data_IF_908613152201
#
_entry.id   IF_908613152201
#
_cell.length_a   1.000
_cell.length_b   1.000
_cell.length_c   1.000
_cell.angle_alpha   90.00
_cell.angle_beta   90.00
_cell.angle_gamma   90.00
#
_symmetry.space_group_name_H-M   'P 1'
#
loop_
_entity.id
_entity.type
_entity.pdbx_description
1 polymer ?
#
# COMPACT_ATOMS: atom_id res chain seq x y z
N UNK A 1 -63.95 12.66 1.53
CA UNK A 1 -63.22 12.48 2.58
C UNK A 1 -61.74 11.11 1.40
N UNK A 2 -61.19 11.77 1.70
CA UNK A 2 -60.17 10.58 0.26
C UNK A 2 -58.64 10.58 1.34
N UNK A 3 -58.77 8.70 1.72
CA UNK A 3 -57.98 8.03 2.52
C UNK A 3 -56.27 8.28 1.33
N UNK A 4 -55.44 9.01 1.48
CA UNK A 4 -54.03 8.87 0.92
C UNK A 4 -53.38 7.87 1.84
N UNK A 5 -53.30 6.78 1.37
CA UNK A 5 -52.57 5.48 1.46
C UNK A 5 -50.82 6.29 0.99
N UNK A 6 -50.09 6.55 2.24
CA UNK A 6 -49.04 7.15 2.21
C UNK A 6 -48.33 5.31 2.39
N UNK A 7 -47.84 5.15 0.40
CA UNK A 7 -46.59 3.85 0.22
C UNK A 7 -45.68 3.76 1.49
N UNK A 8 -45.20 3.21 2.09
CA UNK A 8 -44.50 3.30 3.24
C UNK A 8 -42.88 3.32 1.92
N UNK A 9 -42.49 4.60 1.79
CA UNK A 9 -41.22 5.03 1.09
C UNK A 9 -40.26 3.49 1.88
N UNK A 10 -39.77 2.63 1.29
CA UNK A 10 -38.34 1.91 1.63
C UNK A 10 -37.51 2.67 0.74
N UNK A 11 -37.04 3.19 2.02
CA UNK A 11 -35.34 3.76 1.94
C UNK A 11 -34.75 2.43 1.66
N UNK A 12 -33.99 1.95 0.10
CA UNK A 12 -33.44 1.46 -0.19
C UNK A 12 -32.07 1.24 0.60
N UNK A 13 -32.26 0.53 1.32
CA UNK A 13 -31.16 0.21 2.69
C UNK A 13 -30.04 -0.81 2.00
N UNK A 14 -28.92 0.37 1.51
CA UNK A 14 -28.35 -0.38 0.60
C UNK A 14 -26.80 -0.84 1.72
N UNK A 15 -27.53 -2.31 1.93
CA UNK A 15 -26.40 -3.07 2.71
C UNK A 15 -25.17 -3.30 2.28
N UNK A 16 -24.37 -2.67 3.34
CA UNK A 16 -23.00 -2.40 3.08
C UNK A 16 -22.64 -4.12 2.71
N UNK A 17 -21.76 -4.17 2.19
CA UNK A 17 -20.43 -5.17 2.08
C UNK A 17 -19.79 -5.16 2.96
N UNK A 18 -19.74 -6.36 4.35
CA UNK A 18 -19.28 -6.15 5.30
C UNK A 18 -17.76 -7.68 5.40
N UNK A 19 -16.77 -6.76 5.12
CA UNK A 19 -15.95 -8.24 5.32
C UNK A 19 -14.73 -8.09 6.33
N UNK A 20 -14.41 -9.16 7.17
CA UNK A 20 -13.10 -9.31 8.56
C UNK A 20 -12.07 -9.78 7.83
N UNK A 21 -10.84 -9.22 7.94
CA UNK A 21 -9.92 -9.74 7.93
C UNK A 21 -8.94 -10.09 8.54
N UNK A 22 -8.93 -10.80 10.29
CA UNK A 22 -7.77 -11.12 10.43
C UNK A 22 -6.23 -12.28 10.60
N UNK A 23 -5.75 -11.89 11.70
CA UNK A 23 -4.24 -12.64 11.07
C UNK A 23 -3.69 -13.67 12.44
N UNK A 24 -3.24 -14.35 12.80
CA UNK A 24 -2.32 -14.66 13.14
C UNK A 24 -1.06 -14.18 13.34
N UNK A 25 -0.02 -13.80 13.87
CA UNK A 25 1.56 -14.20 13.15
C UNK A 25 2.09 -14.28 14.15
N UNK A 26 3.11 -15.75 13.79
CA UNK A 26 4.38 -15.91 14.65
C UNK A 26 5.52 -15.49 14.45
N UNK A 27 6.40 -14.84 15.01
CA UNK A 27 7.60 -14.29 14.39
C UNK A 27 9.08 -14.18 15.55
N UNK A 28 10.11 -14.63 14.75
CA UNK A 28 11.53 -15.04 15.08
C UNK A 28 12.12 -13.89 14.64
N UNK A 29 13.35 -13.58 15.34
CA UNK A 29 14.69 -12.55 14.91
C UNK A 29 15.37 -13.02 15.64
N UNK A 30 16.51 -12.60 15.09
CA UNK A 30 17.84 -12.76 15.64
C UNK A 30 18.71 -11.28 16.16
N UNK A 31 17.63 -9.77 15.97
CA UNK A 31 18.12 -9.09 16.46
C UNK A 31 18.42 -9.01 17.67
N UNK A 32 19.78 -8.47 18.35
CA UNK A 32 20.31 -8.90 19.52
C UNK A 32 19.80 -7.21 20.39
N UNK A 33 19.35 -6.22 19.70
CA UNK A 33 19.25 -4.90 19.69
C UNK A 33 17.39 -4.57 20.24
N UNK A 34 17.12 -5.50 19.72
CA UNK A 34 15.55 -5.51 19.79
C UNK A 34 15.29 -5.99 20.65
N UNK A 35 13.79 -5.86 21.46
CA UNK A 35 13.34 -6.55 22.44
C UNK A 35 12.89 -7.94 22.14
N UNK A 36 12.61 -9.10 22.69
CA UNK A 36 12.03 -10.51 22.12
C UNK A 36 13.24 -10.76 21.42
N UNK A 37 14.32 -9.85 21.32
CA UNK A 37 15.59 -10.88 20.52
C UNK A 37 15.84 -12.53 21.16
N UNK A 38 15.97 -13.39 19.77
CA UNK A 38 15.97 -15.13 19.73
C UNK A 38 14.77 -15.66 20.44
N UNK A 39 13.76 -14.75 20.61
CA UNK A 39 12.51 -15.51 21.59
C UNK A 39 11.07 -14.98 20.25
N UNK A 40 10.27 -16.43 20.14
CA UNK A 40 9.51 -16.05 19.20
C UNK A 40 8.01 -15.41 20.07
N UNK A 41 7.33 -14.48 18.89
CA UNK A 41 6.24 -13.87 19.44
C UNK A 41 5.24 -14.48 19.07
N UNK A 42 4.18 -14.75 19.45
CA UNK A 42 2.82 -14.74 18.66
C UNK A 42 2.21 -13.46 18.95
N UNK A 43 1.67 -12.86 17.86
CA UNK A 43 0.63 -11.47 17.95
C UNK A 43 -0.70 -11.76 16.96
N UNK A 44 -1.33 -11.10 17.69
CA UNK A 44 -2.30 -10.87 16.80
C UNK A 44 -2.37 -9.94 16.30
N UNK A 45 -2.14 -10.40 15.12
CA UNK A 45 -1.08 -9.11 14.02
C UNK A 45 -2.72 -7.66 13.92
N UNK A 46 -2.83 -7.00 12.62
CA UNK A 46 -3.89 -5.49 12.37
C UNK A 46 -5.01 -6.80 12.12
N UNK A 47 -6.01 -6.25 12.44
CA UNK A 47 -7.31 -7.14 11.81
C UNK A 47 -7.82 -6.05 11.39
N UNK A 48 -8.79 -5.81 10.18
CA UNK A 48 -9.13 -5.06 9.24
C UNK A 48 -10.75 -5.37 9.45
N UNK A 49 -11.55 -4.40 9.13
CA UNK A 49 -12.99 -4.55 8.85
C UNK A 49 -13.33 -3.72 8.19
N UNK A 50 -13.68 -4.15 7.15
CA UNK A 50 -14.09 -3.53 5.58
C UNK A 50 -15.70 -3.10 5.53
N UNK A 51 -15.82 -1.74 5.16
CA UNK A 51 -17.64 -1.51 4.31
C UNK A 51 -17.53 -0.90 3.54
N UNK A 52 -18.28 -2.02 2.00
CA UNK A 52 -18.22 -1.27 1.50
C UNK A 52 -19.15 -0.91 0.51
N UNK A 53 -20.43 0.04 0.05
CA UNK A 53 -21.49 0.28 -0.20
C UNK A 53 -21.94 1.36 -1.66
N UNK A 54 -22.39 0.50 -3.00
CA UNK A 54 -22.97 1.91 -3.47
C UNK A 54 -24.21 2.50 -3.08
N UNK A 55 -23.15 3.93 -2.48
CA UNK A 55 -24.32 4.37 -1.83
C UNK A 55 -26.03 5.27 -2.71
N UNK A 56 -25.31 5.48 -3.79
CA UNK A 56 -26.97 5.87 -5.08
C UNK A 56 -25.90 5.66 -6.41
N UNK A 57 -26.68 5.39 -7.54
CA UNK A 57 -25.90 5.19 -8.69
C UNK A 57 -24.55 5.79 -9.22
N UNK A 58 -24.40 7.14 -8.40
CA UNK A 58 -22.75 8.24 -8.68
C UNK A 58 -21.78 7.51 -7.93
N UNK A 59 -22.27 6.94 -6.90
CA UNK A 59 -20.99 7.29 -5.85
C UNK A 59 -20.75 5.95 -4.78
N UNK A 60 -19.93 5.21 -4.21
CA UNK A 60 -19.40 4.51 -3.55
C UNK A 60 -18.81 4.69 -2.71
N UNK A 61 -18.66 4.60 -1.26
CA UNK A 61 -18.58 4.95 -0.12
C UNK A 61 -17.50 3.68 -0.10
N UNK A 62 -16.42 3.30 1.06
CA UNK A 62 -15.58 2.40 1.44
C UNK A 62 -15.16 3.12 3.03
N UNK A 63 -15.46 2.40 4.12
CA UNK A 63 -14.49 2.72 5.11
C UNK A 63 -14.11 1.22 5.43
N UNK A 64 -12.30 1.70 5.88
CA UNK A 64 -11.74 0.58 6.41
C UNK A 64 -11.05 0.90 7.58
N UNK A 65 -11.37 0.02 8.95
CA UNK A 65 -11.23 -0.09 10.47
C UNK A 65 -9.77 -0.98 10.31
N UNK A 66 -9.35 -0.59 10.98
CA UNK A 66 -8.11 -1.56 11.49
C UNK A 66 -7.93 -1.10 13.17
N UNK A 67 -7.70 -2.72 13.88
CA UNK A 67 -7.75 -3.14 15.26
C UNK A 67 -6.22 -3.74 15.37
N UNK A 68 -5.87 -3.62 16.37
CA UNK A 68 -4.21 -4.17 16.80
C UNK A 68 -4.06 -4.24 17.97
N UNK A 69 -2.84 -4.74 18.27
CA UNK A 69 -2.27 -4.52 20.14
C UNK A 69 -1.91 -3.19 20.26
N UNK A 70 -1.38 -2.40 19.33
CA UNK A 70 -1.28 -0.82 19.60
C UNK A 70 -2.13 -0.18 19.70
N UNK A 71 -4.25 -0.53 19.02
CA UNK A 71 -5.32 0.12 19.50
C UNK A 71 -6.17 0.17 18.21
N UNK A 72 -6.75 1.38 17.86
CA UNK A 72 -7.71 0.57 16.61
C UNK A 72 -7.66 1.96 15.86
N UNK A 73 -8.13 2.02 14.81
CA UNK A 73 -8.16 3.76 14.08
C UNK A 73 -8.82 3.13 12.48
N UNK A 74 -9.33 4.42 11.89
CA UNK A 74 -9.72 4.70 10.76
C UNK A 74 -8.50 4.78 9.61
N UNK A 75 -8.42 3.22 8.95
CA UNK A 75 -7.03 3.36 8.49
C UNK A 75 -7.39 3.77 6.59
N UNK A 76 -8.91 3.67 6.09
CA UNK A 76 -9.29 4.33 5.36
C UNK A 76 -10.47 4.48 4.89
N UNK A 77 -10.84 5.72 4.69
CA UNK A 77 -12.54 6.54 4.64
C UNK A 77 -13.12 7.56 3.50
N UNK A 78 -13.36 6.98 2.60
CA UNK A 78 -14.10 7.55 1.05
C UNK A 78 -14.27 7.25 0.70
N UNK A 79 -15.17 8.42 -0.41
CA UNK A 79 -15.67 8.17 -1.47
C UNK A 79 -15.35 8.48 -2.91
N UNK A 80 -15.61 7.59 -3.62
CA UNK A 80 -15.45 7.33 -4.91
C UNK A 80 -16.83 8.10 -5.91
N UNK A 81 -16.64 9.11 -6.75
CA UNK A 81 -17.98 9.23 -7.88
C UNK A 81 -17.53 8.66 -8.91
N UNK A 82 -17.83 7.60 -9.38
CA UNK A 82 -18.03 6.79 -10.33
C UNK A 82 -18.77 7.06 -11.51
N UNK A 83 -19.59 7.99 -11.80
CA UNK A 83 -20.77 8.62 -12.65
C UNK A 83 -21.26 9.50 -12.83
N UNK A 84 -21.61 10.31 -13.68
CA UNK A 84 -22.22 11.80 -13.33
C UNK A 84 -21.02 12.81 -13.79
N UNK A 85 -19.05 11.97 -14.33
CA UNK A 85 -18.57 13.24 -14.58
C UNK A 85 -18.61 12.74 -16.12
N UNK A 86 -17.59 13.65 -16.51
CA UNK A 86 -17.14 13.74 -18.24
C UNK A 86 -16.47 12.16 -18.57
N UNK A 87 -16.44 12.07 -19.69
CA UNK A 87 -15.72 10.55 -20.11
C UNK A 87 -14.71 10.42 -19.42
N UNK A 88 -14.10 9.02 -18.83
CA UNK A 88 -12.68 9.22 -18.11
C UNK A 88 -12.32 9.88 -17.13
N UNK A 89 -13.30 10.66 -16.50
CA UNK A 89 -12.90 11.42 -15.14
C UNK A 89 -13.17 10.77 -14.51
N UNK A 90 -12.88 10.53 -13.02
CA UNK A 90 -13.04 9.70 -11.76
C UNK A 90 -12.55 11.00 -10.78
N UNK A 91 -13.55 11.16 -9.91
CA UNK A 91 -13.27 11.41 -8.39
C UNK A 91 -13.24 10.81 -6.75
N UNK A 92 -11.97 11.25 -6.46
CA UNK A 92 -12.09 10.35 -5.11
C UNK A 92 -12.14 11.50 -3.74
N UNK A 93 -12.52 11.18 -2.76
CA UNK A 93 -12.56 12.41 -1.92
C UNK A 93 -12.58 11.19 -0.18
N UNK A 94 -11.37 11.94 0.78
CA UNK A 94 -11.37 11.08 2.13
C UNK A 94 -9.91 11.02 2.29
N UNK A 95 -9.90 9.74 3.53
CA UNK A 95 -8.60 9.45 4.10
C UNK A 95 -8.97 7.48 2.94
N UNK A 96 -7.04 8.03 2.53
CA UNK A 96 -6.73 6.50 1.43
C UNK A 96 -5.24 6.74 1.31
N UNK A 97 -4.76 5.26 0.85
CA UNK A 97 -3.64 4.79 0.36
C UNK A 97 -3.39 5.66 -1.34
N UNK A 98 -2.28 6.14 -1.35
CA UNK A 98 -1.99 7.01 -2.23
C UNK A 98 -1.33 6.19 -3.86
N UNK A 99 -2.40 6.67 -4.72
CA UNK A 99 -1.55 6.08 -5.77
C UNK A 99 0.21 6.11 -6.06
N UNK A 100 0.57 5.87 -5.35
CA UNK A 100 2.00 5.83 -5.68
C UNK A 100 2.82 4.42 -5.83
N UNK A 101 3.46 4.11 -7.22
CA UNK A 101 3.65 2.94 -7.54
C UNK A 101 2.51 2.25 -7.87
N UNK A 102 2.89 0.30 -7.32
CA UNK A 102 2.34 -0.84 -7.13
C UNK A 102 2.01 -0.84 -5.65
N UNK A 103 2.84 -1.11 -4.76
CA UNK A 103 2.24 -1.79 -3.46
C UNK A 103 1.65 -0.90 -2.62
N UNK A 104 1.87 0.59 -2.57
CA UNK A 104 1.31 1.39 -1.61
C UNK A 104 -0.13 1.33 -1.76
N UNK A 105 -0.90 1.44 -3.30
CA UNK A 105 -2.52 1.22 -2.75
C UNK A 105 -2.77 0.09 -2.21
N UNK A 106 -2.23 -1.18 -2.02
CA UNK A 106 -2.34 -2.40 -1.36
C UNK A 106 -2.29 -2.92 -0.41
N UNK A 107 -3.50 -2.79 0.40
CA UNK A 107 -3.33 -3.63 1.83
C UNK A 107 -2.21 -4.76 1.83
N UNK A 108 -1.51 -4.45 2.92
CA UNK A 108 -0.43 -5.58 3.34
C UNK A 108 -1.63 -7.12 3.28
N UNK A 109 -2.85 -7.39 3.81
CA UNK A 109 -3.28 -8.83 3.63
C UNK A 109 -3.46 -9.37 2.94
N UNK A 110 -3.56 -8.34 1.22
CA UNK A 110 -3.54 -8.91 -0.18
C UNK A 110 -2.11 -8.52 -0.56
N UNK A 111 -1.25 -8.79 -0.17
CA UNK A 111 0.51 -9.45 -0.70
C UNK A 111 0.92 -10.44 -0.90
N UNK A 112 1.35 -11.33 -1.91
CA UNK A 112 1.44 -12.84 -2.25
C UNK A 112 2.64 -13.05 -1.02
N UNK A 113 3.20 -11.71 -0.26
CA UNK A 113 4.03 -12.26 1.11
C UNK A 113 3.62 -11.62 2.16
N UNK A 114 4.18 -12.02 3.86
CA UNK A 114 3.82 -11.42 4.76
C UNK A 114 3.94 -9.56 4.76
N UNK A 115 4.92 -9.25 5.05
CA UNK A 115 5.40 -8.12 5.02
C UNK A 115 6.29 -7.36 3.60
N UNK A 116 5.90 -5.80 3.43
CA UNK A 116 6.15 -5.31 2.22
C UNK A 116 7.61 -5.44 2.63
N UNK A 117 8.69 -4.47 1.33
CA UNK A 117 9.60 -4.58 1.03
C UNK A 117 9.71 -2.91 2.04
N UNK A 118 11.46 -3.27 2.76
CA UNK A 118 11.69 -2.20 3.44
C UNK A 118 11.76 -0.71 2.68
N UNK A 119 12.06 -0.93 1.50
CA UNK A 119 12.36 0.20 1.08
C UNK A 119 11.02 1.45 0.73
N UNK A 120 9.83 0.57 1.03
CA UNK A 120 8.82 1.81 1.08
C UNK A 120 8.76 2.39 1.94
N UNK A 121 8.73 1.69 3.30
CA UNK A 121 9.07 2.41 4.82
C UNK A 121 10.11 3.51 4.81
N UNK A 122 11.03 3.46 3.72
CA UNK A 122 12.33 4.03 4.28
C UNK A 122 11.82 5.04 3.02
N UNK A 123 11.36 5.17 2.30
CA UNK A 123 11.20 6.00 0.91
C UNK A 123 10.26 6.93 0.66
N UNK A 124 9.09 6.05 0.79
CA UNK A 124 7.69 6.69 1.16
C UNK A 124 7.47 7.52 2.12
N UNK A 125 6.23 8.66 2.33
CA UNK A 125 6.22 9.36 3.65
C UNK A 125 5.05 8.51 4.49
N UNK A 126 4.49 8.86 5.25
CA UNK A 126 3.86 7.77 6.34
C UNK A 126 4.72 6.81 6.81
N UNK A 127 4.31 6.32 8.40
CA UNK A 127 4.61 5.13 9.14
C UNK A 127 4.23 3.72 8.57
N UNK A 128 2.77 3.56 8.25
CA UNK A 128 2.17 2.71 7.73
C UNK A 128 2.06 2.77 6.14
N UNK A 129 3.17 3.55 5.36
CA UNK A 129 2.61 3.36 4.20
C UNK A 129 2.11 5.25 3.91
N UNK A 130 2.10 5.25 2.35
CA UNK A 130 1.38 6.67 1.76
C UNK A 130 -0.08 6.67 1.96
N UNK A 131 -0.29 6.91 3.04
CA UNK A 131 -1.89 7.43 3.33
C UNK A 131 -1.89 8.62 3.87
N UNK A 132 -2.97 9.50 3.22
CA UNK A 132 -3.31 10.44 3.76
C UNK A 132 -5.17 11.43 3.37
N UNK A 133 -5.46 12.08 3.86
CA UNK A 133 -6.54 12.83 3.55
C UNK A 133 -6.44 13.67 2.54
N UNK A 134 -6.99 13.59 1.51
CA UNK A 134 -7.52 14.51 0.38
C UNK A 134 -8.30 14.07 -0.76
N UNK A 135 -8.30 14.56 -1.57
CA UNK A 135 -8.89 14.54 -3.21
C UNK A 135 -8.26 13.90 -4.29
N UNK A 136 -8.68 13.09 -4.98
CA UNK A 136 -8.00 12.49 -6.43
C UNK A 136 -8.63 13.00 -7.30
N UNK A 137 -8.38 13.32 -8.56
CA UNK A 137 -8.69 13.54 -9.99
C UNK A 137 -8.06 12.45 -10.81
N UNK A 138 -8.54 11.21 -11.24
CA UNK A 138 -8.31 11.07 -12.06
C UNK A 138 -8.78 10.83 -13.70
N UNK A 139 -7.81 10.69 -14.43
CA UNK A 139 -8.61 11.31 -16.29
C UNK A 139 -7.61 9.75 -17.08
N UNK A 140 -8.62 8.86 -17.28
CA UNK A 140 -8.30 8.07 -18.23
C UNK A 140 -8.10 8.55 -19.77
N UNK A 141 -6.77 8.65 -20.37
CA UNK A 141 -6.65 9.38 -21.75
C UNK A 141 -6.73 8.46 -22.91
N UNK A 142 -7.25 9.40 -23.87
CA UNK A 142 -7.94 8.83 -24.79
C UNK A 142 -7.29 7.85 -26.05
N UNK A 143 -6.23 7.32 -25.59
CA UNK A 143 -4.79 6.90 -26.39
C UNK A 143 -5.32 5.44 -26.57
N UNK A 144 -4.42 4.58 -27.55
CA UNK A 144 -4.38 3.15 -27.62
C UNK A 144 -4.54 1.61 -26.97
N UNK A 145 -4.02 2.28 -25.37
CA UNK A 145 -3.92 1.51 -24.46
C UNK A 145 -4.90 2.00 -23.40
N UNK A 146 -4.55 1.18 -22.20
CA UNK A 146 -5.26 1.83 -21.12
C UNK A 146 -4.07 2.80 -20.33
N UNK A 147 -4.59 3.95 -20.32
CA UNK A 147 -3.50 4.69 -19.49
C UNK A 147 -3.97 6.04 -18.62
N UNK A 148 -4.04 5.89 -17.34
CA UNK A 148 -4.42 6.38 -16.48
C UNK A 148 -3.53 7.46 -15.91
N UNK A 149 -4.36 8.69 -15.98
CA UNK A 149 -2.78 9.88 -15.30
C UNK A 149 -4.13 10.65 -13.66
N UNK A 150 -3.44 10.51 -12.77
CA UNK A 150 -4.42 10.44 -11.32
C UNK A 150 -3.21 11.91 -10.11
N UNK A 151 -3.94 12.74 -9.81
CA UNK A 151 -3.28 13.87 -9.30
C UNK A 151 -4.08 13.67 -7.82
N UNK A 152 -3.34 14.21 -6.29
CA UNK A 152 -4.03 14.13 -5.78
C UNK A 152 -3.82 15.29 -4.74
N UNK A 153 -4.58 16.23 -4.36
CA UNK A 153 -4.70 17.25 -3.02
C UNK A 153 -5.14 16.77 -1.85
N UNK A 154 -3.52 16.79 -1.19
CA UNK A 154 -3.30 16.33 0.01
C UNK A 154 -3.11 17.02 1.39
N UNK A 155 -3.57 16.39 2.47
CA UNK A 155 -3.76 17.77 3.95
C UNK A 155 -2.44 17.89 4.31
N UNK A 156 -1.32 16.78 3.91
CA UNK A 156 0.09 16.47 4.07
C UNK A 156 0.37 15.51 5.16
N UNK A 157 -0.46 15.53 6.08
CA UNK A 157 -0.18 14.58 7.40
C UNK A 157 0.53 13.56 7.04
N UNK A 158 0.94 12.76 6.11
CA UNK A 158 1.63 11.88 5.94
C UNK A 158 3.32 12.05 6.04
N UNK A 159 3.47 13.45 5.37
CA UNK A 159 4.84 14.25 5.42
C UNK A 159 5.60 14.93 6.39
N UNK A 160 4.41 14.97 7.93
CA UNK A 160 4.69 15.39 9.26
C UNK A 160 3.75 15.40 10.48
N UNK A 161 3.95 14.05 10.54
CA UNK A 161 2.82 13.10 11.52
C UNK A 161 2.76 13.85 12.42
N UNK A 162 3.91 14.59 13.35
CA UNK A 162 4.16 15.22 14.44
C UNK A 162 4.11 16.39 14.74
N UNK A 163 2.98 17.32 13.33
CA UNK A 163 3.01 18.33 13.77
C UNK A 163 1.11 18.71 13.40
N UNK A 164 0.85 19.10 14.02
CA UNK A 164 -0.76 19.83 14.22
C UNK A 164 -1.07 20.65 13.82
N UNK A 165 -0.14 21.53 12.82
CA UNK A 165 -0.22 22.61 11.79
C UNK A 165 -0.78 21.92 10.27
N UNK A 166 -1.78 21.77 9.57
CA UNK A 166 -1.98 21.30 8.20
C UNK A 166 -1.02 22.24 7.13
N UNK A 167 -0.86 21.20 6.05
CA UNK A 167 0.63 22.16 5.34
C UNK A 167 0.19 21.24 4.01
N UNK A 168 -0.36 21.70 3.01
CA UNK A 168 -0.66 21.22 2.17
C UNK A 168 0.32 20.54 1.30
N UNK A 169 -0.20 19.12 0.86
CA UNK A 169 0.86 18.48 -0.07
C UNK A 169 0.36 18.10 -1.46
N UNK A 170 0.74 17.24 -1.75
CA UNK A 170 0.49 16.56 -3.26
C UNK A 170 1.43 15.35 -4.27
N UNK A 171 0.22 14.70 -4.67
CA UNK A 171 0.72 13.33 -5.20
C UNK A 171 0.38 13.47 -7.33
N UNK A 172 1.20 12.43 -7.56
CA UNK A 172 0.38 12.27 -9.07
C UNK A 172 1.64 10.75 -9.62
N UNK A 173 0.50 10.06 -10.01
CA UNK A 173 1.02 9.04 -10.75
C UNK A 173 0.01 8.88 -12.02
N UNK A 174 0.81 8.13 -12.96
CA UNK A 174 0.93 7.98 -13.93
C UNK A 174 1.03 6.40 -14.49
N UNK A 175 -0.18 5.79 -14.70
CA UNK A 175 -0.09 3.83 -15.06
C UNK A 175 -0.38 4.04 -16.29
N UNK A 176 0.24 2.99 -17.15
CA UNK A 176 -0.15 2.58 -18.37
C UNK A 176 0.17 1.29 -18.12
N UNK A 177 -1.12 0.74 -18.85
CA UNK A 177 -1.62 -1.11 -19.04
C UNK A 177 -1.35 -1.02 -20.64
N UNK A 178 -0.16 -2.44 -21.00
CA UNK A 178 -0.37 -2.93 -22.04
C UNK A 178 -0.30 -4.25 -22.33
N UNK A 179 -0.38 -4.88 -23.25
CA UNK A 179 -0.19 -6.36 -23.45
C UNK A 179 0.72 -6.56 -24.63
N UNK A 180 1.54 -7.05 -24.08
CA UNK A 180 2.88 -7.54 -25.03
C UNK A 180 1.90 -9.13 -25.18
N UNK A 181 2.46 -8.96 -26.95
CA UNK A 181 1.64 -10.20 -27.70
C UNK A 181 -0.04 -10.69 -27.61
N UNK A 182 -0.36 -11.48 -27.45
CA UNK A 182 -1.52 -11.45 -26.96
C UNK A 182 -2.23 -11.63 -25.55
N UNK A 183 -0.96 -12.19 -24.24
CA UNK A 183 -1.53 -12.55 -22.92
C UNK A 183 -0.79 -12.04 -22.26
N UNK A 184 -0.06 -11.61 -22.38
CA UNK A 184 1.26 -10.76 -21.50
C UNK A 184 0.85 -9.39 -20.92
N UNK A 185 -0.06 -8.88 -19.89
CA UNK A 185 0.24 -7.59 -19.16
C UNK A 185 1.64 -7.27 -18.68
N UNK A 186 1.57 -5.92 -19.27
CA UNK A 186 2.66 -5.16 -18.26
C UNK A 186 1.88 -3.56 -18.64
N UNK A 187 2.29 -3.69 -17.23
CA UNK A 187 2.25 -2.32 -16.50
C UNK A 187 3.11 -1.17 -16.30
N UNK A 188 3.81 -0.26 -16.50
CA UNK A 188 4.16 0.80 -16.27
C UNK A 188 3.87 1.85 -15.93
N UNK A 189 4.11 2.47 -14.75
CA UNK A 189 4.04 3.65 -13.70
C UNK A 189 5.20 4.40 -13.47
N UNK A 190 5.02 6.15 -12.86
CA UNK A 190 5.34 6.73 -12.92
C UNK A 190 4.83 7.88 -11.67
N UNK A 191 5.54 7.87 -10.38
CA UNK A 191 5.18 8.64 -9.47
C UNK A 191 5.73 9.51 -8.80
N UNK A 192 5.38 10.80 -8.14
CA UNK A 192 5.86 12.15 -7.93
C UNK A 192 4.89 12.52 -6.56
N UNK A 193 5.43 13.02 -5.42
CA UNK A 193 5.13 13.28 -4.26
C UNK A 193 5.53 14.44 -3.82
N UNK A 194 5.39 15.45 -3.47
CA UNK A 194 5.33 16.59 -2.83
C UNK A 194 4.85 16.83 -1.29
N UNK A 195 5.58 16.93 -0.17
CA UNK A 195 4.81 18.02 0.73
C UNK A 195 6.02 18.64 1.74
N UNK A 196 5.40 18.71 2.64
CA UNK A 196 6.48 20.08 3.85
C UNK A 196 7.25 18.77 4.95
N UNK A 197 7.67 18.18 5.19
CA UNK A 197 8.27 17.64 6.36
C UNK A 197 8.67 18.44 7.26
N UNK A 198 8.33 19.78 7.24
CA UNK A 198 8.63 20.49 9.11
C UNK A 198 8.36 21.76 8.35
N UNK A 199 6.60 21.91 8.78
CA UNK A 199 5.66 23.43 8.72
C UNK A 199 6.64 24.40 9.42
N UNK A 200 6.96 24.15 10.61
CA UNK A 200 7.54 25.30 11.35
C UNK A 200 8.91 26.04 10.47
N UNK A 201 9.40 25.47 10.18
CA UNK A 201 11.08 25.95 9.48
C UNK A 201 10.70 25.96 7.95
N UNK A 202 9.38 25.20 7.31
CA UNK A 202 9.27 25.30 5.87
C UNK A 202 9.91 24.48 5.17
N UNK A 203 10.27 23.14 5.56
CA UNK A 203 10.93 22.15 4.66
C UNK A 203 10.48 21.09 3.81
N UNK A 204 10.69 20.61 2.88
CA UNK A 204 9.84 20.11 2.13
C UNK A 204 10.80 18.41 1.87
N UNK A 205 9.58 17.42 1.80
CA UNK A 205 10.25 16.03 0.66
C UNK A 205 9.83 16.27 -0.56
N UNK A 206 10.61 15.77 -1.28
CA UNK A 206 9.63 15.37 -2.61
C UNK A 206 10.25 14.01 -2.64
N UNK A 207 9.54 13.10 -3.74
CA UNK A 207 9.52 11.86 -3.64
C UNK A 207 9.21 11.30 -5.39
N UNK A 208 9.69 10.71 -5.90
CA UNK A 208 9.80 10.44 -7.44
C UNK A 208 9.79 9.00 -7.57
N UNK A 209 9.26 8.26 -8.21
CA UNK A 209 9.04 6.72 -8.40
C UNK A 209 8.80 6.00 -9.42
N UNK A 210 9.10 4.94 -9.85
CA UNK A 210 8.74 4.42 -11.51
C UNK A 210 8.91 2.96 -11.11
N UNK A 211 7.45 2.33 -11.40
CA UNK A 211 6.71 1.06 -11.54
C UNK A 211 6.87 0.00 -12.68
N UNK A 212 6.81 -1.54 -12.42
CA UNK A 212 7.11 -2.26 -13.39
C UNK A 212 6.13 -3.46 -13.11
N UNK A 213 4.79 -3.75 -13.77
CA UNK A 213 4.72 -5.34 -13.30
C UNK A 213 4.19 -6.09 -14.65
N UNK A 214 4.47 -7.29 -14.50
CA UNK A 214 4.14 -7.72 -15.37
C UNK A 214 3.40 -9.33 -14.70
N UNK A 215 2.80 -10.13 -15.41
CA UNK A 215 1.87 -11.72 -14.95
C UNK A 215 2.21 -12.37 -16.31
N UNK A 216 3.34 -13.57 -16.01
CA UNK A 216 3.85 -14.21 -17.53
C UNK A 216 2.64 -15.46 -17.20
N UNK A 217 1.54 -15.96 -17.87
CA UNK A 217 0.98 -17.13 -17.68
C UNK A 217 1.80 -18.09 -18.45
N UNK A 218 2.14 -19.05 -17.30
CA UNK A 218 3.00 -19.94 -18.03
C UNK A 218 2.21 -21.43 -18.49
N UNK A 219 1.08 -21.58 -17.85
CA UNK A 219 0.22 -22.98 -18.10
C UNK A 219 -1.37 -22.43 -17.44
N UNK A 220 -2.15 -23.22 -17.64
CA UNK A 220 -3.41 -23.07 -17.41
C UNK A 220 -3.87 -22.49 -15.64
N UNK A 221 -2.48 -23.13 -14.71
CA UNK A 221 -2.73 -23.02 -13.13
C UNK A 221 -1.65 -22.44 -12.98
N UNK A 222 -0.73 -22.00 -13.68
CA UNK A 222 0.68 -21.11 -13.08
C UNK A 222 1.15 -20.49 -13.82
N UNK A 223 1.25 -19.34 -12.81
CA UNK A 223 1.86 -17.67 -13.83
C UNK A 223 3.21 -16.89 -12.94
N UNK A 224 3.44 -16.60 -13.11
CA UNK A 224 4.83 -15.58 -12.87
C UNK A 224 4.43 -14.35 -12.97
N UNK A 225 4.53 -13.80 -11.23
CA UNK A 225 4.39 -12.49 -11.48
C UNK A 225 5.86 -11.66 -11.13
N UNK A 226 6.07 -10.72 -11.84
CA UNK A 226 6.96 -10.04 -12.29
C UNK A 226 6.91 -8.49 -11.73
N UNK A 227 7.61 -7.85 -10.60
CA UNK A 227 7.14 -6.41 -9.90
C UNK A 227 8.47 -6.06 -9.35
N UNK A 228 8.64 -4.62 -9.64
CA UNK A 228 9.82 -3.85 -9.14
C UNK A 228 9.16 -2.43 -9.07
N UNK A 229 10.01 -1.56 -8.36
CA UNK A 229 9.59 0.10 -7.96
C UNK A 229 11.20 0.29 -7.56
N UNK A 230 11.07 1.36 -8.20
CA UNK A 230 12.49 1.94 -7.77
C UNK A 230 11.46 3.83 -7.52
N UNK A 231 12.80 4.52 -5.82
CA UNK A 231 11.98 5.43 -5.57
C UNK A 231 13.39 6.27 -5.16
N UNK A 232 13.46 7.38 -5.43
CA UNK A 232 14.13 8.57 -5.59
C UNK A 232 13.42 9.79 -4.26
N UNK A 233 14.21 9.54 -3.29
CA UNK A 233 13.73 10.62 -1.84
C UNK A 233 14.66 11.59 -2.12
N UNK A 234 13.99 12.93 -2.03
CA UNK A 234 14.94 14.38 -1.65
C UNK A 234 13.92 15.34 -0.93
N UNK A 235 14.86 14.96 0.43
CA UNK A 235 14.27 15.95 1.75
C UNK A 235 15.51 17.18 1.91
N UNK A 236 14.37 18.33 2.93
CA UNK A 236 15.32 19.16 3.28
C UNK A 236 15.37 18.50 4.82
N UNK A 237 15.97 18.33 5.47
CA UNK A 237 15.94 17.21 6.95
C UNK A 237 16.50 18.13 7.97
N UNK A 238 15.80 19.01 9.04
CA UNK A 238 16.23 19.69 9.79
C UNK A 238 17.16 18.54 10.60
N UNK A 239 18.55 19.36 11.04
CA UNK A 239 19.24 19.00 11.76
C UNK A 239 19.49 19.69 13.03
N UNK A 240 19.18 20.67 13.03
CA UNK A 240 19.40 21.61 14.53
C UNK A 240 18.11 21.68 14.45
N UNK A 241 16.71 21.87 15.80
CA UNK A 241 15.66 21.96 15.95
C UNK A 241 15.71 23.32 16.54
N UNK A 242 16.63 23.75 17.07
CA UNK A 242 16.67 25.33 17.36
C UNK A 242 16.58 26.37 16.74
N UNK A 243 17.59 26.00 15.50
CA UNK A 243 17.84 27.38 14.41
C UNK A 243 17.41 27.07 13.55
N UNK A 244 16.25 25.32 13.17
CA UNK A 244 15.86 25.12 11.61
C UNK A 244 16.91 24.99 11.00
N UNK A 245 18.57 24.96 10.62
CA UNK A 245 19.41 24.72 9.75
C UNK A 245 18.81 23.03 9.75
N UNK A 246 19.32 22.82 8.22
CA UNK A 246 18.51 21.62 7.82
C UNK A 246 19.73 21.37 6.84
N UNK A 247 19.87 20.06 6.22
CA UNK A 247 20.76 19.56 5.33
C UNK A 247 19.64 18.86 4.19
N UNK A 248 20.45 19.03 3.07
CA UNK A 248 20.01 18.74 1.93
C UNK A 248 20.18 17.31 1.33
N UNK A 249 19.01 15.96 1.45
CA UNK A 249 19.48 14.64 1.55
C UNK A 249 18.82 13.84 0.26
N UNK A 250 19.69 13.42 -0.66
CA UNK A 250 18.93 12.70 -2.08
C UNK A 250 19.24 11.33 -1.20
N UNK A 251 18.19 10.54 -1.07
CA UNK A 251 17.89 8.96 -1.26
C UNK A 251 17.45 8.20 -2.11
N UNK A 252 17.97 6.87 -2.59
CA UNK A 252 17.57 6.24 -3.74
C UNK A 252 16.98 4.78 -3.17
N UNK A 253 16.50 3.82 -3.56
CA UNK A 253 15.72 2.71 -2.95
C UNK A 253 14.88 2.33 -4.11
N UNK A 254 15.45 0.69 -4.22
CA UNK A 254 14.14 -0.28 -5.06
C UNK A 254 14.33 -1.39 -4.22
N UNK A 255 12.99 -2.00 -5.10
CA UNK A 255 13.07 -3.61 -4.68
C UNK A 255 12.31 -3.96 -6.06
N UNK A 256 12.76 -5.85 -5.97
CA UNK A 256 12.28 -6.26 -7.32
C UNK A 256 11.69 -7.64 -6.62
N UNK A 257 10.72 -8.11 -6.98
CA UNK A 257 10.12 -9.32 -6.48
C UNK A 257 9.56 -9.99 -7.83
N UNK A 258 9.82 -11.40 -7.09
CA UNK A 258 9.00 -12.86 -8.63
C UNK A 258 8.46 -13.82 -7.75
N UNK A 259 7.09 -13.56 -8.11
CA UNK A 259 5.98 -14.77 -7.05
C UNK A 259 5.56 -15.84 -8.10
N UNK A 260 5.66 -17.09 -8.08
CA UNK A 260 5.13 -18.27 -8.72
C UNK A 260 4.13 -19.45 -8.32
N UNK A 261 2.79 -18.57 -8.59
CA UNK A 261 1.62 -19.21 -8.35
C UNK A 261 1.55 -20.72 -9.40
N UNK A 262 1.34 -21.84 -8.56
CA UNK A 262 0.74 -23.09 -9.16
C UNK A 262 0.14 -23.62 -8.92
N UNK A 263 -0.18 -25.22 -8.70
CA UNK A 263 -1.22 -26.28 -8.38
C UNK A 263 -2.36 -25.46 -7.85
N UNK A 264 -3.05 -23.93 -8.26
CA UNK A 264 -4.37 -23.15 -7.95
C UNK A 264 -4.04 -22.74 -6.28
N UNK A 265 -3.33 -23.14 -5.55
CA UNK A 265 -3.08 -23.10 -3.80
C UNK A 265 -2.11 -22.74 -3.94
N UNK A 266 -0.97 -23.06 -4.25
CA UNK A 266 0.49 -23.04 -3.87
C UNK A 266 0.80 -21.31 -4.59
N UNK A 267 1.62 -20.74 -4.20
CA UNK A 267 3.04 -19.83 -4.28
C UNK A 267 4.22 -19.88 -3.69
N UNK A 268 5.00 -19.32 -4.40
CA UNK A 268 6.83 -19.27 -3.77
C UNK A 268 7.32 -18.10 -4.32
N UNK A 269 7.92 -17.31 -3.90
CA UNK A 269 9.27 -16.40 -4.19
C UNK A 269 9.89 -15.60 -3.09
N UNK A 270 10.15 -14.78 -4.11
CA UNK A 270 11.52 -13.78 -3.25
C UNK A 270 11.28 -12.59 -4.11
N UNK A 271 11.96 -11.84 -2.57
CA UNK A 271 12.04 -10.39 -2.86
C UNK A 271 13.38 -10.06 -2.18
N UNK A 272 14.34 -8.78 -3.18
CA UNK A 272 14.87 -8.35 -2.97
C UNK A 272 14.68 -6.40 -2.15
N UNK A 273 15.44 -6.18 -1.34
CA UNK A 273 15.29 -4.69 -1.66
C UNK A 273 16.47 -4.06 -1.12
N UNK A 274 16.84 -2.94 -1.63
CA UNK A 274 18.18 -2.04 -1.16
C UNK A 274 17.64 -0.49 -1.26
N UNK A 275 18.19 0.46 -0.30
CA UNK A 275 17.88 1.35 0.20
C UNK A 275 18.96 2.39 0.50
N UNK A 276 19.18 3.83 0.45
CA UNK A 276 20.51 4.29 0.89
C UNK A 276 19.20 4.31 2.75
N UNK A 277 19.93 4.36 3.60
CA UNK A 277 19.43 4.48 5.12
C UNK A 277 19.57 5.65 5.26
N UNK A 278 18.65 5.70 6.33
CA UNK A 278 18.06 6.56 6.90
C UNK A 278 18.74 8.04 7.71
N UNK A 279 18.90 8.88 7.93
CA UNK A 279 20.08 9.63 7.89
C UNK A 279 21.72 10.12 7.77
N UNK A 280 21.80 9.03 6.72
CA UNK A 280 22.94 8.94 5.81
C UNK A 280 22.69 8.51 4.40
N UNK A 281 22.67 8.89 3.46
CA UNK A 281 22.32 8.63 2.05
C UNK A 281 23.72 7.95 1.12
N UNK A 282 25.05 7.60 2.16
CA UNK A 282 25.97 7.24 1.50
C UNK A 282 26.02 5.69 2.39
N UNK A 283 25.10 5.02 2.94
CA UNK A 283 25.12 3.99 3.39
C UNK A 283 23.81 3.17 2.75
N UNK A 284 24.33 2.12 2.24
CA UNK A 284 23.05 1.08 1.55
C UNK A 284 22.54 0.03 2.66
N UNK A 285 21.67 -0.52 3.10
CA UNK A 285 20.88 -1.11 3.58
C UNK A 285 20.10 -2.05 2.63
N UNK A 286 19.90 -3.59 2.56
CA UNK A 286 19.75 -4.67 1.77
C UNK A 286 18.83 -5.76 2.59
N UNK A 287 18.09 -6.25 1.58
CA UNK A 287 17.06 -7.51 2.25
C UNK A 287 16.87 -8.10 0.84
N UNK A 288 17.06 -9.60 1.40
CA UNK A 288 16.12 -10.50 0.46
C UNK A 288 15.45 -11.65 1.30
N UNK A 289 14.37 -11.88 1.25
CA UNK A 289 12.89 -12.48 1.83
C UNK A 289 12.68 -13.14 0.86
N UNK A 290 12.57 -14.72 1.37
CA UNK A 290 11.74 -15.43 0.60
C UNK A 290 10.60 -16.09 1.04
N UNK A 291 9.67 -16.36 0.64
CA UNK A 291 8.14 -16.79 0.93
C UNK A 291 7.81 -17.90 0.01
N UNK A 292 5.99 -18.13 0.71
CA UNK A 292 5.44 -19.10 0.31
C UNK A 292 4.46 -19.20 0.81
N UNK A 293 3.06 -19.30 0.02
CA UNK A 293 1.56 -19.35 0.60
C UNK A 293 1.38 -20.47 -0.11
N UNK A 294 -0.13 -20.81 1.07
CA UNK A 294 -1.01 -22.23 0.53
C UNK A 294 -2.21 -21.47 1.12
N UNK A 295 -3.27 -21.54 0.15
CA UNK A 295 -4.59 -21.30 0.65
C UNK A 295 -5.17 -22.72 0.79
N UNK A 296 -5.72 -22.45 1.92
CA UNK A 296 -6.64 -23.71 2.48
C UNK A 296 -8.30 -23.77 1.76
N UNK A 297 -8.96 -22.86 1.28
CA UNK A 297 -10.75 -22.66 0.87
C UNK A 297 -10.23 -21.05 0.44
N UNK A 298 -10.26 -21.29 -0.93
CA UNK A 298 -11.12 -20.29 -1.67
C UNK A 298 -10.08 -18.70 -1.19
N UNK A 299 -9.18 -18.65 -1.01
CA UNK A 299 -8.49 -17.30 -0.41
C UNK A 299 -9.37 -16.80 1.21
N UNK A 300 -10.22 -17.78 1.68
CA UNK A 300 -10.88 -17.54 3.02
C UNK A 300 -9.86 -17.95 4.25
N UNK A 301 -8.90 -18.99 3.83
CA UNK A 301 -8.16 -19.17 5.09
C UNK A 301 -6.17 -18.95 4.12
N UNK A 302 -5.49 -18.73 4.44
CA UNK A 302 -4.15 -18.48 4.18
C UNK A 302 -3.26 -18.46 4.74
N UNK A 303 -2.17 -19.22 4.93
CA UNK A 303 -0.91 -19.99 5.25
C UNK A 303 0.08 -19.17 4.42
N UNK A 304 0.97 -18.51 5.07
CA UNK A 304 1.92 -17.57 4.41
C UNK A 304 3.33 -18.27 5.38
N UNK A 305 4.59 -18.29 4.40
CA UNK A 305 5.90 -18.33 5.63
C UNK A 305 6.68 -17.28 4.80
N UNK A 306 7.56 -17.02 5.92
CA UNK A 306 9.18 -16.25 5.19
C UNK A 306 10.08 -16.07 5.93
N UNK A 307 11.44 -16.58 5.38
CA UNK A 307 12.31 -15.77 6.01
C UNK A 307 12.91 -14.79 5.02
N UNK A 308 13.59 -13.88 6.06
CA UNK A 308 14.27 -12.69 5.51
C UNK A 308 15.79 -12.78 6.41
N UNK A 309 16.96 -12.37 5.26
CA UNK A 309 17.97 -11.63 5.71
C UNK A 309 18.38 -9.96 5.35
N UNK A 310 17.82 -9.83 6.21
CA UNK A 310 18.72 -8.06 6.33
C UNK A 310 19.56 -7.33 6.84
N UNK A 311 20.74 -6.67 6.11
CA UNK A 311 21.74 -6.23 6.47
C UNK A 311 21.69 -4.94 6.16
N UNK A 312 21.85 -4.32 7.24
CA UNK A 312 22.15 -3.15 7.46
C UNK A 312 23.85 -2.56 7.10
N UNK A 313 23.84 -1.78 6.37
CA UNK A 313 25.48 -1.30 6.20
C UNK A 313 26.52 -1.40 7.43
N UNK A 314 25.79 -0.78 8.13
CA UNK A 314 27.00 -0.30 9.77
C UNK A 314 26.32 -1.65 10.93
N UNK A 315 25.45 -2.33 10.77
CA UNK A 315 25.06 -3.45 12.00
C UNK A 315 25.12 -4.71 11.44
N UNK A 316 25.03 -5.68 12.67
CA UNK A 316 24.97 -7.02 12.22
C UNK A 316 24.04 -7.21 11.23
N UNK A 317 24.22 -8.43 10.60
CA UNK A 317 22.56 -8.80 9.80
C UNK A 317 21.70 -9.38 10.29
N UNK A 318 20.68 -9.62 10.20
CA UNK A 318 19.61 -9.50 11.32
C UNK A 318 18.90 -10.55 10.21
N UNK A 319 18.17 -11.89 10.81
CA UNK A 319 17.24 -13.05 10.41
C UNK A 319 16.19 -12.78 11.51
N UNK A 320 14.93 -12.92 9.88
CA UNK A 320 13.89 -13.02 10.55
C UNK A 320 13.29 -14.21 9.80
N UNK A 321 12.22 -14.94 10.68
CA UNK A 321 11.33 -16.04 10.27
C UNK A 321 10.18 -15.75 10.53
N UNK A 322 8.92 -15.62 9.67
CA UNK A 322 7.50 -15.77 9.71
C UNK A 322 6.71 -16.42 9.44
N UNK A 323 5.54 -16.98 10.31
CA UNK A 323 4.73 -17.44 10.16
C UNK A 323 3.44 -16.71 10.01
N UNK A 324 2.31 -16.89 9.02
CA UNK A 324 0.88 -16.01 9.37
C UNK A 324 -0.04 -17.07 8.81
N UNK A 325 -1.05 -17.13 9.95
CA UNK A 325 -2.48 -17.46 9.24
C UNK A 325 -3.25 -16.57 9.09
N UNK A 326 -3.83 -15.52 7.90
CA UNK A 326 -4.69 -15.40 7.31
C UNK A 326 -6.41 -15.64 7.15
N UNK A 327 -7.09 -15.10 8.09
CA UNK A 327 -8.43 -15.54 7.38
C UNK A 327 -9.72 -14.50 7.48
N UNK A 328 -10.44 -14.98 5.91
CA UNK A 328 -11.26 -13.36 6.07
C UNK A 328 -12.71 -13.69 6.15
N UNK A 329 -13.75 -13.34 6.67
CA UNK A 329 -14.97 -13.60 6.54
C UNK A 329 -15.91 -12.36 5.72
N UNK A 330 -16.74 -12.74 5.08
CA UNK A 330 -17.67 -12.14 4.22
C UNK A 330 -17.41 -11.99 2.78
N UNK A 331 -17.83 -11.23 1.87
CA UNK A 331 -17.77 -10.79 0.83
C UNK A 331 -16.22 -9.94 0.21
N UNK A 332 -15.48 -10.80 0.27
CA UNK A 332 -14.22 -10.11 0.17
C UNK A 332 -13.93 -10.05 -1.08
N UNK A 333 -13.69 -8.58 -1.81
CA UNK A 333 -13.27 -8.48 -2.74
C UNK A 333 -11.96 -9.04 -3.86
N UNK A 334 -11.84 -9.38 -4.69
CA UNK A 334 -11.05 -10.04 -5.05
C UNK A 334 -9.71 -8.86 -5.32
N UNK A 335 -8.52 -9.07 -4.97
CA UNK A 335 -7.74 -8.15 -5.19
C UNK A 335 -6.91 -8.21 -6.75
N UNK A 336 -7.22 -7.07 -7.56
CA UNK A 336 -6.33 -7.10 -8.83
C UNK A 336 -5.12 -7.43 -8.72
N UNK A 337 -4.60 -9.04 -9.01
CA UNK A 337 -3.27 -8.85 -9.41
C UNK A 337 -2.68 -9.47 -10.58
#
# INVERSE_FOLDING_TARGET
MALLCAAPLRAGVANPDISVIGQLLYKYHDDRTAEGARRPTLDLGETELVFDASLNPYAKGTFVFTAGEDGAGVEEAYLDVIKGLPDGLALRGGKYRQGFGKLNPVHPHAYPFIEAPRVLAAMLPGEDGFNDVGTRVSYFLPVGWASELSADFLKGGAFHPDETKPAAGGAAHWNNSLVLGETVPLDIGFSAAQGKNSVQWGKRTAVYGADIKTKIPLTNFTNLTLQGEYFYNHSDVVVDTTTGVSRRMGRQGFYAFADLKFAQRWNAGVIYDQYASAGNEHRTDRAVKVFAGFSLLEETTLLRLSAEHFKPENSPAVRTMMLQVLFSMGPHKAHQF
#
